data_IF_939254037744
#
_entry.id   IF_939254037744
#
_cell.length_a   1.000
_cell.length_b   1.000
_cell.length_c   1.000
_cell.angle_alpha   90.00
_cell.angle_beta   90.00
_cell.angle_gamma   90.00
#
_symmetry.space_group_name_H-M   'P 1'
#
loop_
_entity.id
_entity.type
_entity.pdbx_description
1 polymer ?
#
# COMPACT_ATOMS: atom_id res chain seq x y z
N UNK A 1 -14.49 -6.02 -7.41
CA UNK A 1 -13.78 -6.08 -6.39
C UNK A 1 -14.13 -6.53 -4.73
N UNK A 2 -13.52 -7.84 -4.34
CA UNK A 2 -13.68 -8.34 -3.31
C UNK A 2 -13.29 -7.59 -2.20
N UNK A 3 -12.51 -6.74 -2.43
CA UNK A 3 -12.78 -5.73 -0.89
C UNK A 3 -14.22 -5.15 -0.59
N UNK A 4 -14.68 -4.80 -1.74
CA UNK A 4 -15.92 -3.96 -1.59
C UNK A 4 -16.60 -4.75 -1.78
N UNK A 5 -16.95 -6.41 -2.01
CA UNK A 5 -17.93 -6.96 -1.80
C UNK A 5 -17.87 -8.09 -0.39
N UNK A 6 -16.56 -8.24 0.18
CA UNK A 6 -16.63 -8.74 1.30
C UNK A 6 -15.89 -8.88 2.41
N UNK A 7 -14.94 -7.53 2.40
CA UNK A 7 -14.50 -7.30 3.24
C UNK A 7 -14.78 -5.83 3.97
N UNK A 8 -15.04 -4.34 3.01
CA UNK A 8 -15.97 -3.62 3.33
C UNK A 8 -17.48 -3.81 4.36
N UNK A 9 -18.15 -4.28 3.99
CA UNK A 9 -19.61 -4.32 4.82
C UNK A 9 -19.16 -5.22 6.34
N UNK A 10 -18.29 -5.67 6.16
CA UNK A 10 -17.71 -6.08 7.67
C UNK A 10 -17.53 -5.57 8.05
N UNK A 11 -16.47 -3.92 8.10
CA UNK A 11 -16.09 -2.92 8.67
C UNK A 11 -16.72 -1.77 8.64
N UNK A 12 -17.84 -1.75 7.76
CA UNK A 12 -18.53 -0.52 7.67
C UNK A 12 -19.51 -0.14 9.07
N UNK A 13 -19.78 -1.07 9.51
CA UNK A 13 -20.37 -0.71 11.03
C UNK A 13 -19.80 0.11 11.81
N UNK A 14 -18.73 -0.38 12.33
CA UNK A 14 -17.41 0.25 13.09
C UNK A 14 -16.74 1.44 12.43
N UNK A 15 -16.36 1.60 11.14
CA UNK A 15 -15.87 2.93 10.85
C UNK A 15 -16.62 3.92 11.17
N UNK A 16 -18.21 3.63 10.81
CA UNK A 16 -19.11 4.67 11.27
C UNK A 16 -19.29 4.77 12.23
N UNK A 17 -19.24 4.03 13.35
CA UNK A 17 -19.01 4.10 15.03
C UNK A 17 -18.22 5.17 15.11
N UNK A 18 -16.86 4.86 14.96
CA UNK A 18 -15.69 5.33 14.74
C UNK A 18 -15.44 6.89 14.36
N UNK A 19 -16.09 7.21 12.85
CA UNK A 19 -16.17 8.18 12.54
C UNK A 19 -17.02 9.43 13.67
N UNK A 20 -18.58 8.46 14.37
CA UNK A 20 -18.95 9.25 15.36
C UNK A 20 -18.32 9.70 16.52
N UNK A 21 -17.58 8.69 17.29
CA UNK A 21 -16.95 8.88 18.21
C UNK A 21 -15.96 9.95 18.32
N UNK A 22 -15.28 10.12 17.10
CA UNK A 22 -14.18 11.13 16.98
C UNK A 22 -14.37 12.69 16.26
N UNK A 23 -15.62 12.79 15.83
CA UNK A 23 -15.76 13.56 15.27
C UNK A 23 -15.70 14.01 13.82
N UNK A 24 -15.11 12.79 13.39
CA UNK A 24 -14.68 12.56 12.37
C UNK A 24 -15.59 12.64 10.54
N UNK A 25 -15.62 13.78 9.34
CA UNK A 25 -16.39 13.56 8.38
C UNK A 25 -17.19 12.26 8.17
N UNK A 26 -18.11 11.94 7.85
CA UNK A 26 -18.32 10.77 7.58
C UNK A 26 -18.13 10.17 5.99
N UNK A 27 -17.41 9.23 5.93
CA UNK A 27 -17.26 8.73 4.95
C UNK A 27 -15.56 8.83 4.88
N UNK A 28 -14.80 9.38 5.70
CA UNK A 28 -13.46 9.60 5.89
C UNK A 28 -12.76 7.95 5.81
N UNK A 29 -13.57 7.44 6.68
CA UNK A 29 -13.03 5.95 6.85
C UNK A 29 -12.79 5.15 5.67
N UNK A 30 -13.89 4.93 5.28
CA UNK A 30 -14.53 3.84 3.98
C UNK A 30 -13.07 4.66 2.53
N UNK A 31 -13.49 5.63 2.58
CA UNK A 31 -12.71 6.08 1.22
C UNK A 31 -11.33 6.17 1.64
N UNK A 32 -10.47 6.79 2.67
CA UNK A 32 -9.26 5.75 3.37
C UNK A 32 -8.78 4.62 2.92
N UNK A 33 -9.98 3.25 3.64
CA UNK A 33 -9.55 2.13 3.15
C UNK A 33 -9.34 1.73 2.05
N UNK A 34 -10.45 1.98 1.07
CA UNK A 34 -10.43 2.39 -0.55
C UNK A 34 -8.91 2.40 -1.05
N UNK A 35 -8.62 3.32 -0.41
CA UNK A 35 -6.40 3.48 -0.62
C UNK A 35 -5.63 3.23 -0.56
N UNK A 36 -5.79 2.46 1.19
CA UNK A 36 -5.19 1.61 1.96
C UNK A 36 -5.27 0.52 0.98
N UNK A 37 -5.66 0.28 0.32
CA UNK A 37 -6.38 -1.58 -0.46
C UNK A 37 -5.15 -1.39 -1.59
N UNK A 38 -5.94 -0.21 -2.32
CA UNK A 38 -5.28 0.29 -3.37
C UNK A 38 -3.91 0.32 -3.75
N UNK A 39 -3.27 1.13 -2.39
CA UNK A 39 -2.04 1.65 -2.22
C UNK A 39 -0.67 0.62 -1.68
N UNK A 40 -1.30 -0.28 -1.54
CA UNK A 40 -0.65 -1.22 -0.44
C UNK A 40 0.67 -1.64 -1.36
N UNK A 41 0.98 -1.62 -2.13
CA UNK A 41 1.73 -2.57 -2.99
C UNK A 41 2.44 -1.33 -4.22
N UNK A 42 2.32 -0.07 -3.75
CA UNK A 42 2.52 0.83 -4.90
C UNK A 42 4.58 1.12 -4.33
N UNK A 43 4.92 0.53 -3.96
CA UNK A 43 6.15 0.34 -3.69
C UNK A 43 6.98 -0.44 -4.05
N UNK A 44 6.26 -1.10 -5.28
CA UNK A 44 6.45 -2.77 -5.80
C UNK A 44 6.79 -1.96 -7.43
N UNK A 45 6.55 -0.49 -7.76
CA UNK A 45 6.67 0.35 -8.68
C UNK A 45 8.09 1.06 -8.48
N UNK A 46 9.00 0.74 -7.41
CA UNK A 46 10.74 1.08 -7.60
C UNK A 46 11.38 0.51 -7.94
N UNK A 47 12.30 0.85 -8.67
CA UNK A 47 13.07 0.05 -9.99
C UNK A 47 13.74 -0.99 -9.32
N UNK A 48 14.76 -1.07 -8.05
CA UNK A 48 14.94 -1.84 -7.49
C UNK A 48 13.71 -3.30 -7.06
N UNK A 49 12.86 -3.02 -7.12
CA UNK A 49 11.87 -4.07 -7.04
C UNK A 49 11.44 -4.80 -8.61
N UNK A 50 11.74 -3.84 -9.89
CA UNK A 50 11.09 -4.32 -10.65
C UNK A 50 12.55 -5.37 -11.82
N UNK A 51 14.00 -4.65 -11.24
CA UNK A 51 14.70 -5.04 -11.67
C UNK A 51 14.98 -6.97 -10.88
N UNK A 52 14.78 -7.12 -9.97
CA UNK A 52 14.98 -7.80 -9.02
C UNK A 52 13.61 -8.99 -9.57
N UNK A 53 12.69 -8.74 -9.72
CA UNK A 53 11.39 -9.11 -10.24
C UNK A 53 11.72 -9.97 -11.64
N UNK A 54 12.06 -9.30 -12.54
CA UNK A 54 12.68 -9.26 -14.04
C UNK A 54 14.02 -10.41 -13.72
N UNK A 55 14.80 -10.41 -12.97
CA UNK A 55 15.83 -10.90 -12.35
C UNK A 55 15.33 -12.59 -11.96
N UNK A 56 14.41 -12.69 -11.70
CA UNK A 56 14.03 -13.46 -10.80
C UNK A 56 13.20 -14.39 -11.83
N UNK A 57 12.75 -13.87 -12.92
CA UNK A 57 11.65 -14.56 -13.50
C UNK A 57 12.15 -15.28 -14.75
N UNK A 58 13.62 -14.61 -14.88
CA UNK A 58 14.19 -15.22 -16.05
C UNK A 58 14.86 -16.20 -15.65
N UNK A 59 15.46 -16.05 -14.20
CA UNK A 59 16.15 -17.22 -13.62
C UNK A 59 15.41 -18.44 -13.49
N UNK A 60 14.07 -18.31 -13.28
CA UNK A 60 12.98 -19.48 -13.32
C UNK A 60 12.59 -20.09 -14.74
N UNK A 61 12.96 -19.04 -15.78
CA UNK A 61 12.59 -19.73 -16.82
C UNK A 61 11.27 -19.19 -17.71
N UNK A 62 10.80 -18.17 -16.82
CA UNK A 62 9.68 -17.31 -17.08
C UNK A 62 10.13 -15.74 -17.08
N UNK A 63 10.22 -15.66 -18.36
CA UNK A 63 10.76 -14.02 -18.35
C UNK A 63 9.43 -12.93 -18.17
N UNK A 64 9.80 -11.85 -17.44
CA UNK A 64 8.39 -10.91 -17.10
C UNK A 64 8.20 -10.43 -18.60
N UNK A 65 6.90 -10.60 -19.22
CA UNK A 65 6.48 -9.25 -20.38
C UNK A 65 6.39 -8.25 -20.00
N UNK A 66 6.28 -7.03 -20.89
CA UNK A 66 6.65 -5.76 -20.46
C UNK A 66 5.54 -5.17 -19.73
N UNK A 67 5.75 -4.15 -18.68
CA UNK A 67 4.85 -3.52 -17.77
C UNK A 67 5.61 -3.40 -16.53
N UNK A 68 4.59 -3.65 -15.53
CA UNK A 68 5.01 -3.98 -13.81
C UNK A 68 4.40 -5.00 -13.19
N UNK A 69 5.50 -5.54 -12.74
CA UNK A 69 5.15 -6.64 -11.68
C UNK A 69 4.95 -6.65 -10.44
N UNK A 70 4.10 -6.85 -9.84
CA UNK A 70 3.65 -7.01 -8.49
C UNK A 70 4.05 -8.31 -7.77
N UNK A 71 4.37 -9.27 -8.17
CA UNK A 71 3.89 -10.70 -7.84
C UNK A 71 5.27 -11.67 -9.34
N UNK A 72 5.93 -12.50 -8.34
CA UNK A 72 6.61 -13.96 -8.77
C UNK A 72 5.93 -14.59 -9.05
N UNK A 73 6.36 -15.22 -10.44
CA UNK A 73 5.60 -16.77 -10.49
C UNK A 73 6.32 -17.62 -9.78
N UNK A 74 6.88 -17.61 -8.41
CA UNK A 74 7.40 -18.22 -7.63
C UNK A 74 6.12 -19.86 -7.03
N UNK A 75 6.51 -20.76 -7.46
CA UNK A 75 6.26 -22.08 -7.04
C UNK A 75 6.99 -22.28 -5.73
N UNK A 76 6.24 -22.20 -4.78
CA UNK A 76 7.29 -22.78 -3.23
C UNK A 76 7.73 -24.15 -3.52
N UNK A 77 7.02 -24.77 -4.30
CA UNK A 77 6.99 -26.32 -4.26
C UNK A 77 8.32 -26.63 -5.29
N UNK A 78 8.66 -25.70 -6.24
CA UNK A 78 9.31 -25.98 -6.81
C UNK A 78 11.19 -25.95 -6.70
N UNK A 79 11.76 -26.68 -6.58
CA UNK A 79 13.42 -26.57 -6.00
C UNK A 79 14.49 -25.59 -6.84
N UNK A 80 13.93 -25.67 -8.21
CA UNK A 80 14.35 -24.71 -8.58
C UNK A 80 14.60 -23.25 -8.18
N UNK A 81 12.71 -23.07 -8.33
CA UNK A 81 12.20 -21.38 -7.61
C UNK A 81 13.11 -21.07 -6.14
N UNK A 82 13.04 -22.60 -5.72
CA UNK A 82 13.69 -22.19 -4.20
C UNK A 82 15.28 -21.62 -3.92
N UNK A 83 16.08 -22.24 -4.87
CA UNK A 83 17.30 -22.35 -5.23
C UNK A 83 17.57 -21.12 -5.92
N UNK A 84 16.73 -20.72 -6.98
CA UNK A 84 16.83 -18.75 -7.39
C UNK A 84 16.31 -18.24 -6.42
N UNK A 85 15.47 -18.39 -5.33
CA UNK A 85 15.10 -17.32 -4.34
C UNK A 85 16.31 -16.83 -3.87
N UNK A 86 16.91 -17.81 -3.21
CA UNK A 86 17.96 -18.27 -2.14
C UNK A 86 19.61 -17.24 -3.13
N UNK A 87 19.86 -17.67 -3.99
CA UNK A 87 20.80 -17.11 -4.88
C UNK A 87 21.27 -15.99 -5.33
N UNK A 88 19.29 -15.22 -5.64
CA UNK A 88 19.16 -14.05 -5.75
C UNK A 88 19.05 -13.15 -4.65
N UNK A 89 18.65 -13.68 -3.58
CA UNK A 89 18.53 -13.15 -2.16
C UNK A 89 17.20 -12.81 -2.01
N UNK A 90 17.11 -11.21 -0.46
CA UNK A 90 15.88 -11.17 -0.57
C UNK A 90 15.41 -10.51 -1.09
N UNK A 91 13.76 -10.03 -1.90
CA UNK A 91 12.87 -9.21 -2.26
C UNK A 91 13.23 -7.87 -1.55
N UNK A 92 13.67 -6.65 -2.42
CA UNK A 92 13.47 -5.35 -1.91
C UNK A 92 12.02 -4.95 -1.12
N UNK A 93 12.48 -4.19 -0.23
CA UNK A 93 11.39 -3.56 0.94
C UNK A 93 10.75 -2.94 -0.29
N UNK A 94 9.34 -2.44 0.16
CA UNK A 94 8.54 -1.67 -0.56
C UNK A 94 7.37 -1.65 -0.07
N UNK A 95 7.28 -1.98 1.28
CA UNK A 95 6.16 -1.26 2.01
C UNK A 95 5.94 -0.28 2.78
N UNK A 96 7.05 0.62 3.10
CA UNK A 96 7.34 1.76 3.81
C UNK A 96 7.79 2.73 2.27
N UNK A 97 8.12 2.41 1.54
CA UNK A 97 8.95 3.45 0.08
C UNK A 97 7.44 3.73 -0.55
N UNK A 98 6.67 2.53 -0.29
CA UNK A 98 5.25 2.34 -1.41
C UNK A 98 4.03 3.72 -0.62
N UNK A 99 4.27 3.48 0.94
CA UNK A 99 3.33 4.62 1.91
C UNK A 99 3.71 5.94 1.81
N UNK A 100 5.27 6.33 1.40
CA UNK A 100 5.72 7.86 1.36
C UNK A 100 5.53 7.99 0.06
N UNK A 101 5.57 7.32 -1.32
CA UNK A 101 5.41 7.33 -2.31
C UNK A 101 4.05 7.76 -2.57
N UNK A 102 3.33 7.31 -1.78
CA UNK A 102 1.44 8.06 -1.77
C UNK A 102 1.12 8.74 -0.92
N UNK A 103 2.14 9.19 0.27
CA UNK A 103 1.79 10.19 1.51
C UNK A 103 0.46 11.15 0.87
N UNK A 104 1.22 11.92 -0.02
CA UNK A 104 0.56 13.26 -0.55
C UNK A 104 -1.15 13.00 -1.06
N UNK A 105 -1.19 11.47 -1.75
CA UNK A 105 -2.30 10.83 -2.10
C UNK A 105 -3.50 10.74 -0.75
N UNK A 106 -2.65 9.97 0.05
CA UNK A 106 -3.32 10.35 1.27
C UNK A 106 -3.68 10.98 2.21
N UNK A 107 -2.68 11.86 2.40
CA UNK A 107 -2.74 13.52 2.79
C UNK A 107 -4.07 13.87 2.33
N UNK A 108 -4.29 14.08 0.94
CA UNK A 108 -5.51 14.59 0.46
C UNK A 108 -6.87 14.24 0.72
N UNK A 109 -6.73 12.49 0.48
CA UNK A 109 -7.86 11.45 1.08
C UNK A 109 -8.46 11.97 2.33
N UNK A 110 -7.18 12.01 3.97
CA UNK A 110 -7.72 12.36 4.60
C UNK A 110 -8.28 13.60 5.17
N UNK A 111 -7.78 15.01 4.33
CA UNK A 111 -7.99 15.86 4.31
C UNK A 111 -7.65 16.46 5.89
N UNK A 112 -8.49 17.18 6.78
CA UNK A 112 -7.70 17.68 7.79
C UNK A 112 -8.33 16.43 9.02
N UNK A 113 -8.15 15.24 8.65
CA UNK A 113 -8.49 14.15 9.57
C UNK A 113 -6.79 14.27 9.48
N UNK A 114 -5.75 14.58 10.67
CA UNK A 114 -4.65 13.72 10.56
C UNK A 114 -4.28 12.47 11.08
N UNK A 115 -5.34 12.32 12.08
CA UNK A 115 -5.49 10.91 12.58
C UNK A 115 -5.94 9.33 11.45
N UNK A 116 -6.32 10.03 10.42
CA UNK A 116 -6.59 8.82 9.16
C UNK A 116 -5.18 8.75 8.25
N UNK A 117 -4.78 10.17 8.03
CA UNK A 117 -3.47 9.81 7.88
C UNK A 117 -2.36 8.89 8.19
N UNK A 118 -2.21 8.95 9.43
CA UNK A 118 -1.27 8.69 10.16
C UNK A 118 -1.73 6.79 10.41
N UNK A 119 -3.00 6.40 10.19
CA UNK A 119 -3.37 5.36 10.40
C UNK A 119 -3.46 4.39 9.22
N UNK A 120 -3.54 5.34 7.89
CA UNK A 120 -3.35 4.93 6.41
C UNK A 120 -1.84 4.76 5.89
N UNK A 121 -0.85 5.78 6.75
CA UNK A 121 0.56 5.48 5.84
C UNK A 121 0.89 4.18 7.05
N UNK A 122 0.50 4.07 8.47
CA UNK A 122 1.56 3.25 9.02
C UNK A 122 0.79 1.99 8.68
N UNK A 123 -0.92 1.58 7.87
CA UNK A 123 -1.53 0.30 7.65
C UNK A 123 -0.40 -0.24 6.26
N UNK A 124 -0.24 0.73 5.16
CA UNK A 124 0.57 0.18 4.46
C UNK A 124 1.93 -0.02 4.80
N UNK A 125 2.50 1.07 5.42
CA UNK A 125 4.32 0.78 5.86
C UNK A 125 4.41 -0.46 6.70
N UNK A 126 3.64 -0.93 7.68
CA UNK A 126 3.21 -2.05 8.01
C UNK A 126 2.50 -4.03 7.65
N UNK A 127 2.02 -3.59 6.21
CA UNK A 127 1.38 -4.63 6.02
C UNK A 127 2.62 -5.65 5.67
N UNK A 128 3.65 -5.72 6.09
CA UNK A 128 4.68 -6.94 5.90
C UNK A 128 5.98 -7.24 7.18
N UNK A 129 6.04 -5.86 8.24
CA UNK A 129 6.17 -5.81 9.53
C UNK A 129 6.00 -5.24 10.10
N UNK A 130 5.30 -5.45 11.18
CA UNK A 130 4.75 -4.72 12.53
C UNK A 130 5.75 -3.67 13.19
N UNK A 131 7.08 -4.13 13.10
CA UNK A 131 7.74 -2.69 13.47
C UNK A 131 8.68 -2.10 12.85
N UNK A 132 8.51 -2.21 11.46
CA UNK A 132 8.94 -0.67 10.69
C UNK A 132 8.91 0.23 10.62
N UNK A 133 9.70 1.28 10.74
CA UNK A 133 9.44 2.98 10.74
C UNK A 133 10.20 3.19 10.02
N UNK A 134 11.44 2.41 9.06
CA UNK A 134 12.40 3.49 8.53
C UNK A 134 12.33 3.17 6.63
N UNK A 135 12.15 3.74 5.53
CA UNK A 135 12.59 3.48 4.14
C UNK A 135 13.51 3.42 3.99
N UNK A 136 14.40 2.98 2.72
CA UNK A 136 15.31 3.25 1.73
C UNK A 136 15.05 4.50 0.81
N UNK A 137 15.90 4.64 0.75
CA UNK A 137 16.09 5.92 -0.48
C UNK A 137 15.89 4.56 -1.65
N UNK A 138 14.63 5.52 -2.58
CA UNK A 138 13.98 4.75 -3.75
C UNK A 138 13.81 6.22 -4.73
N UNK A 139 13.75 4.92 -5.88
CA UNK A 139 13.15 6.06 -6.64
C UNK A 139 11.99 4.63 -7.63
N UNK A 140 10.89 5.45 -7.80
CA UNK A 140 10.03 4.53 -8.68
C UNK A 140 10.64 4.80 -10.73
N UNK A 141 9.78 3.62 -11.20
CA UNK A 141 10.50 3.23 -12.54
C UNK A 141 9.32 4.66 -13.26
N UNK A 142 9.94 4.37 -14.63
CA UNK A 142 9.20 5.29 -15.42
C UNK A 142 7.91 4.81 -15.57
N UNK A 143 6.72 5.80 -16.00
CA UNK A 143 5.36 5.18 -15.99
C UNK A 143 4.62 4.66 -14.69
N UNK A 144 5.36 4.83 -13.54
CA UNK A 144 4.44 4.62 -12.25
C UNK A 144 3.46 5.36 -11.96
N UNK A 145 3.11 6.84 -12.32
CA UNK A 145 2.27 7.44 -12.25
C UNK A 145 1.14 7.14 -12.91
N UNK A 146 1.30 7.39 -14.37
CA UNK A 146 0.31 6.89 -14.70
C UNK A 146 -0.27 5.11 -14.34
N UNK A 147 0.59 4.19 -14.33
CA UNK A 147 0.22 2.70 -13.81
C UNK A 147 -0.82 3.41 -12.74
N UNK A 148 -0.60 4.19 -11.60
CA UNK A 148 -1.37 4.96 -10.12
C UNK A 148 -2.44 5.09 -11.07
N UNK A 149 -2.42 6.42 -11.88
CA UNK A 149 -3.73 6.75 -12.08
C UNK A 149 -4.45 6.15 -12.78
N UNK A 150 -4.48 4.80 -13.83
CA UNK A 150 -5.27 3.72 -13.88
C UNK A 150 -5.65 2.71 -12.88
N UNK A 151 -5.01 2.82 -11.67
CA UNK A 151 -5.94 1.61 -10.92
C UNK A 151 -6.80 3.08 -10.11
N UNK A 152 -6.90 4.14 -9.98
CA UNK A 152 -7.30 4.94 -9.52
C UNK A 152 -8.78 4.91 -10.03
N UNK A 153 -8.35 4.80 -11.65
CA UNK A 153 -10.36 4.29 -12.21
C UNK A 153 -11.34 3.35 -11.94
N UNK A 154 -10.59 2.74 -10.79
CA UNK A 154 -11.70 1.17 -10.32
C UNK A 154 -12.40 2.13 -8.85
N UNK A 155 -11.89 2.74 -8.53
CA UNK A 155 -12.53 3.64 -7.20
C UNK A 155 -13.57 4.16 -7.56
N UNK A 156 -14.86 4.18 -6.96
CA UNK A 156 -15.77 5.02 -6.98
C UNK A 156 -15.14 6.28 -6.83
N UNK A 157 -16.02 7.48 -8.24
CA UNK A 157 -15.39 8.80 -8.50
C UNK A 157 -15.36 9.21 -6.71
N UNK A 158 -16.07 9.29 -6.48
CA UNK A 158 -16.27 9.90 -5.07
C UNK A 158 -14.62 10.10 -4.40
N UNK A 159 -14.16 9.06 -4.54
CA UNK A 159 -13.51 8.25 -3.59
C UNK A 159 -11.91 8.92 -4.18
N UNK A 160 -11.91 9.01 -5.27
CA UNK A 160 -10.57 9.68 -6.41
C UNK A 160 -10.80 11.01 -6.15
N UNK A 161 -12.23 11.71 -6.14
CA UNK A 161 -12.37 13.12 -5.88
C UNK A 161 -10.78 13.78 -5.72
N UNK A 162 -10.40 14.62 -6.30
CA UNK A 162 -9.08 15.77 -5.77
C UNK A 162 -7.70 15.02 -5.09
N UNK A 163 -8.14 14.06 -5.87
CA UNK A 163 -6.15 13.30 -5.94
C UNK A 163 -5.49 13.28 -7.27
N UNK A 164 -4.35 13.44 -7.10
CA UNK A 164 -3.40 14.25 -8.32
C UNK A 164 -2.44 13.39 -7.70
N UNK A 165 -2.21 12.23 -8.79
CA UNK A 165 -0.84 11.87 -9.15
C UNK A 165 0.35 12.31 -9.31
N UNK A 166 0.15 13.34 -10.07
CA UNK A 166 1.41 14.26 -9.79
C UNK A 166 1.84 14.93 -8.89
N UNK A 167 1.14 14.38 -7.57
CA UNK A 167 1.80 14.78 -6.28
C UNK A 167 2.76 13.65 -5.58
N UNK A 168 2.54 12.69 -6.13
CA UNK A 168 3.25 11.19 -5.75
C UNK A 168 4.90 11.91 -5.76
N UNK A 169 5.44 11.44 -4.52
CA UNK A 169 7.03 11.43 -4.37
C UNK A 169 7.34 10.35 -5.41
N UNK A 170 8.01 10.38 -6.02
CA UNK A 170 8.45 9.79 -7.54
C UNK A 170 9.89 9.52 -7.20
N UNK A 171 10.56 9.49 -6.10
CA UNK A 171 12.09 9.33 -5.60
C UNK A 171 11.69 10.27 -4.36
N UNK A 172 12.95 9.22 -3.42
CA UNK A 172 12.76 10.15 -2.06
C UNK A 172 13.73 9.57 -1.10
N UNK A 173 14.65 10.38 -0.18
CA UNK A 173 15.77 9.65 0.11
C UNK A 173 15.06 10.19 2.28
N UNK A 174 15.69 9.39 2.58
CA UNK A 174 15.47 9.48 4.22
C UNK A 174 15.85 10.41 4.89
N UNK A 175 17.10 10.58 4.52
CA UNK A 175 18.09 12.23 4.63
C UNK A 175 17.10 13.60 4.30
N UNK A 176 16.31 13.77 3.63
CA UNK A 176 15.67 15.12 2.96
C UNK A 176 13.87 14.72 3.75
N UNK A 177 13.63 13.57 3.87
CA UNK A 177 11.83 13.40 4.86
C UNK A 177 12.05 12.33 6.05
N UNK A 178 11.95 13.18 6.89
CA UNK A 178 11.07 11.96 8.09
C UNK A 178 9.88 11.34 7.90
N UNK A 179 10.09 10.15 8.42
CA UNK A 179 8.54 9.90 8.43
C UNK A 179 7.80 9.68 9.61
N UNK A 180 8.47 9.75 10.94
CA UNK A 180 8.02 9.38 11.92
C UNK A 180 6.94 10.56 12.52
N UNK A 181 6.63 11.42 12.36
CA UNK A 181 5.69 12.01 13.03
C UNK A 181 4.29 11.18 12.00
N UNK A 182 4.48 10.31 10.89
CA UNK A 182 3.44 9.63 10.17
C UNK A 182 3.13 8.70 10.53
N UNK A 183 3.61 7.72 11.52
CA UNK A 183 3.18 6.83 11.87
C UNK A 183 2.31 6.96 13.44
N UNK A 184 1.35 5.53 13.70
CA UNK A 184 0.19 6.10 14.70
C UNK A 184 0.89 5.81 15.87
N UNK A 185 0.62 7.02 16.55
CA UNK A 185 0.63 6.88 18.22
C UNK A 185 -0.27 5.90 18.74
N UNK A 186 -0.01 4.92 19.92
CA UNK A 186 -0.79 4.46 20.01
C UNK A 186 -1.34 4.72 21.30
N UNK A 187 -1.18 5.88 22.04
CA UNK A 187 -1.60 6.52 23.24
C UNK A 187 -2.64 7.43 22.42
N UNK A 188 -3.01 7.37 21.16
CA UNK A 188 -4.33 8.17 20.50
C UNK A 188 -5.30 7.44 20.14
N UNK A 189 -6.17 7.11 20.91
CA UNK A 189 -7.65 6.30 20.80
C UNK A 189 -7.99 6.28 18.95
N UNK A 190 -8.22 7.06 18.56
CA UNK A 190 -8.21 7.97 17.27
C UNK A 190 -7.82 6.92 16.34
N UNK A 191 -6.33 7.42 16.48
CA UNK A 191 -5.20 7.03 15.29
C UNK A 191 -5.22 5.16 15.48
N UNK A 192 -4.87 4.70 16.55
CA UNK A 192 -4.58 3.26 16.38
C UNK A 192 -6.14 2.71 16.37
N UNK A 193 -7.43 3.00 16.98
CA UNK A 193 -8.33 2.13 15.73
C UNK A 193 -8.74 2.26 14.99
N UNK A 194 -8.41 3.53 14.35
CA UNK A 194 -8.55 3.67 12.78
C UNK A 194 -7.34 3.16 11.96
N UNK A 195 -6.17 3.09 12.61
CA UNK A 195 -4.93 2.16 12.05
C UNK A 195 -5.31 0.46 12.08
N UNK A 196 -6.07 0.00 13.45
CA UNK A 196 -7.06 -1.49 13.58
C UNK A 196 -7.40 -1.57 12.49
N UNK A 197 -8.46 -1.08 12.43
CA UNK A 197 -9.37 -1.14 10.93
C UNK A 197 -9.13 -0.94 10.03
N UNK A 198 -8.00 -0.18 9.38
CA UNK A 198 -7.39 -0.13 8.06
C UNK A 198 -6.39 -1.62 7.90
N UNK A 199 -5.55 -1.69 8.44
CA UNK A 199 -5.05 -2.62 8.58
C UNK A 199 -5.48 -4.17 8.34
N UNK A 200 -6.74 -4.30 9.12
CA UNK A 200 -7.75 -5.51 8.80
C UNK A 200 -8.52 -5.28 7.24
N UNK A 201 -8.41 -4.18 6.86
CA UNK A 201 -9.20 -3.65 5.71
C UNK A 201 -8.34 -4.40 4.46
N UNK A 202 -7.06 -4.39 5.02
CA UNK A 202 -6.23 -4.33 3.83
C UNK A 202 -5.66 -5.81 3.69
N UNK A 203 -5.55 -6.46 5.31
CA UNK A 203 -5.34 -7.92 5.08
C UNK A 203 -6.36 -8.81 4.64
N UNK A 204 -8.03 -8.15 4.61
CA UNK A 204 -8.52 -8.98 4.77
C UNK A 204 -9.23 -8.53 2.64
N UNK A 205 -8.48 -7.67 2.10
CA UNK A 205 -8.44 -7.45 0.44
C UNK A 205 -7.72 -8.69 -0.15
N UNK A 206 -6.24 -8.59 0.51
CA UNK A 206 -5.12 -9.00 0.44
C UNK A 206 -5.35 -10.28 0.11
N UNK A 207 -5.58 -10.92 1.47
CA UNK A 207 -6.26 -12.49 1.40
C UNK A 207 -7.24 -12.81 0.39
N UNK A 208 -8.24 -12.32 0.21
CA UNK A 208 -8.87 -12.78 -1.21
C UNK A 208 -8.50 -12.56 -2.54
N UNK A 209 -8.25 -11.32 -2.81
CA UNK A 209 -7.86 -11.30 -3.98
C UNK A 209 -6.58 -12.58 -4.06
N UNK A 210 -5.62 -12.83 -3.26
CA UNK A 210 -4.59 -13.89 -3.38
C UNK A 210 -5.22 -14.85 -3.55
N UNK A 211 -6.85 -15.50 -3.19
CA UNK A 211 -7.40 -16.49 -3.04
C UNK A 211 -8.54 -16.86 -3.86
N UNK A 212 -8.51 -15.70 -4.99
CA UNK A 212 -9.32 -15.61 -6.45
C UNK A 212 -8.68 -15.26 -7.41
N UNK A 213 -7.36 -15.60 -7.23
CA UNK A 213 -6.25 -15.75 -8.55
C UNK A 213 -5.17 -17.30 -8.70
#
# INVERSE_FOLDING_TARGET
>A
DAFRRTAWPELAPAAARLERAFGWPAGVVERVAHLVVLFHDVGKLNRSWQEWVTRYQQAIGQPAPPGFYAHTDSDPGNPLHQEKQRALGRKPPHAVEGAVAVAPLLAAAAGECEPMLNAAFTAIARHHGAFTREYRRYALAPGSGEAVAETLAWLPSQFAAGLDVGEMFVSEDPARMSIEDLFVDPQRDGEFLAYALLARALRRADQVGTGSG
#
